data_IF_708111545846
#
_entry.id   IF_708111545846
#
_cell.length_a   1.000
_cell.length_b   1.000
_cell.length_c   1.000
_cell.angle_alpha   90.00
_cell.angle_beta   90.00
_cell.angle_gamma   90.00
#
_symmetry.space_group_name_H-M   'P 1'
#
loop_
_entity.id
_entity.type
_entity.pdbx_description
1 polymer ?
#
# COMPACT_ATOMS: atom_id res chain seq x y z
N UNK A 1 -21.36 32.38 -33.49
CA UNK A 1 -20.62 33.36 -34.47
C UNK A 1 -19.17 33.38 -34.60
N UNK A 2 -18.58 32.89 -35.33
CA UNK A 2 -16.63 33.10 -35.37
C UNK A 2 -16.33 34.35 -35.69
N UNK A 3 -15.83 34.96 -34.81
CA UNK A 3 -15.16 36.27 -34.86
C UNK A 3 -14.30 36.66 -35.70
N UNK A 4 -14.29 37.32 -36.72
CA UNK A 4 -12.84 37.54 -37.59
C UNK A 4 -11.67 39.39 -37.32
N UNK A 5 -11.10 38.89 -36.83
CA UNK A 5 -10.46 40.00 -36.87
C UNK A 5 -9.09 40.65 -37.62
N UNK A 6 -9.62 41.65 -37.88
CA UNK A 6 -8.02 41.84 -38.98
C UNK A 6 -7.51 43.01 -38.74
N UNK A 7 -6.43 43.41 -38.50
CA UNK A 7 -5.33 44.75 -37.92
C UNK A 7 -4.56 45.10 -39.23
N UNK A 8 -4.75 46.12 -39.09
CA UNK A 8 -4.11 46.83 -40.11
C UNK A 8 -3.72 48.59 -39.72
N UNK A 9 -2.35 48.45 -40.43
CA UNK A 9 -1.68 49.82 -40.04
C UNK A 9 -2.52 51.09 -40.32
N UNK A 10 -3.45 51.25 -41.05
CA UNK A 10 -4.24 52.29 -41.46
C UNK A 10 -5.94 52.32 -40.90
N UNK A 11 -6.19 51.39 -40.66
CA UNK A 11 -7.28 51.11 -40.22
C UNK A 11 -8.72 51.28 -41.17
N UNK A 12 -8.08 50.98 -42.58
CA UNK A 12 -8.58 51.24 -43.83
C UNK A 12 -8.78 49.41 -44.32
N UNK A 13 -9.79 48.68 -44.00
CA UNK A 13 -10.46 47.28 -44.89
C UNK A 13 -9.72 47.32 -46.33
N UNK A 14 -8.91 46.71 -46.85
CA UNK A 14 -8.60 45.67 -48.05
C UNK A 14 -9.94 45.01 -47.65
N UNK A 15 -10.78 45.74 -49.17
CA UNK A 15 -11.93 44.37 -49.30
C UNK A 15 -11.66 42.81 -48.87
N UNK A 16 -11.99 42.20 -47.65
CA UNK A 16 -12.13 41.04 -47.53
C UNK A 16 -13.63 40.60 -48.39
N UNK A 17 -13.44 39.59 -49.46
CA UNK A 17 -14.42 39.54 -50.42
C UNK A 17 -15.43 38.79 -49.43
N UNK A 18 -16.40 39.14 -49.43
CA UNK A 18 -17.20 38.19 -48.32
C UNK A 18 -17.72 39.30 -47.28
N UNK A 19 -17.66 40.78 -47.53
CA UNK A 19 -18.22 41.35 -46.47
C UNK A 19 -19.87 42.47 -46.97
N UNK A 20 -19.81 42.07 -48.42
CA UNK A 20 -20.75 42.39 -49.04
C UNK A 20 -22.23 42.16 -48.70
N UNK A 21 -23.41 42.13 -47.49
CA UNK A 21 -24.71 41.05 -47.52
C UNK A 21 -25.11 40.85 -48.99
N UNK A 22 -24.41 39.32 -48.55
CA UNK A 22 -25.31 38.27 -49.48
C UNK A 22 -26.79 37.96 -49.15
N UNK A 23 -27.55 38.72 -49.20
CA UNK A 23 -29.00 38.68 -49.51
C UNK A 23 -29.43 38.71 -51.27
N UNK A 24 -30.05 37.45 -51.41
CA UNK A 24 -30.11 37.28 -52.79
C UNK A 24 -31.58 37.85 -52.87
N UNK A 25 -31.74 38.35 -53.49
CA UNK A 25 -33.61 39.26 -53.70
C UNK A 25 -34.73 38.37 -53.85
N UNK A 26 -34.71 37.37 -53.31
CA UNK A 26 -35.46 36.07 -52.81
C UNK A 26 -35.38 35.85 -51.54
N UNK A 27 -34.80 36.01 -50.57
CA UNK A 27 -34.89 36.05 -49.10
C UNK A 27 -34.36 34.38 -48.76
N UNK A 28 -34.24 33.76 -49.53
CA UNK A 28 -32.95 32.49 -49.37
C UNK A 28 -31.62 32.55 -49.05
N UNK A 29 -31.90 32.27 -47.43
CA UNK A 29 -30.51 32.08 -47.06
C UNK A 29 -29.65 30.47 -47.28
N UNK A 30 -28.90 31.23 -47.86
CA UNK A 30 -27.68 29.61 -48.42
C UNK A 30 -27.09 29.49 -47.52
N UNK A 31 -27.26 27.88 -46.98
CA UNK A 31 -27.22 27.17 -46.20
C UNK A 31 -25.91 26.66 -46.40
N UNK A 32 -24.69 26.97 -45.65
CA UNK A 32 -23.11 26.49 -45.39
C UNK A 32 -22.40 27.81 -45.67
N UNK A 33 -22.64 28.83 -45.54
CA UNK A 33 -21.48 29.80 -45.24
C UNK A 33 -21.80 30.33 -44.18
N UNK A 34 -20.38 30.57 -43.37
CA UNK A 34 -20.11 30.96 -41.76
C UNK A 34 -20.00 32.10 -42.28
N UNK A 35 -21.28 32.84 -41.22
CA UNK A 35 -21.10 34.36 -41.56
C UNK A 35 -19.99 34.69 -40.86
N UNK A 36 -18.77 35.29 -40.75
CA UNK A 36 -17.62 36.20 -40.32
C UNK A 36 -18.48 37.05 -39.66
N UNK A 37 -18.53 37.56 -38.48
CA UNK A 37 -18.26 38.84 -37.93
C UNK A 37 -16.63 39.60 -38.07
N UNK A 38 -16.44 41.06 -38.99
CA UNK A 38 -14.98 41.24 -39.49
C UNK A 38 -14.97 42.63 -38.59
N UNK A 39 -13.89 42.37 -37.75
CA UNK A 39 -13.72 43.60 -36.62
C UNK A 39 -12.62 43.67 -37.41
N UNK A 40 -12.04 45.35 -37.86
CA UNK A 40 -10.90 45.76 -37.78
C UNK A 40 -10.33 47.12 -36.38
N UNK A 41 -9.08 46.47 -36.27
CA UNK A 41 -8.78 47.19 -34.65
C UNK A 41 -6.66 47.51 -35.05
N UNK A 42 -6.86 48.64 -34.17
CA UNK A 42 -5.48 48.42 -33.99
C UNK A 42 -4.53 47.54 -32.75
N UNK A 43 -3.41 47.14 -32.95
CA UNK A 43 -2.89 46.69 -31.47
C UNK A 43 -3.24 47.41 -30.48
N UNK A 44 -3.30 48.59 -30.06
CA UNK A 44 -3.55 49.39 -29.08
C UNK A 44 -5.03 48.42 -28.51
N UNK A 45 -6.20 48.58 -29.21
CA UNK A 45 -6.88 48.35 -28.62
C UNK A 45 -7.73 46.97 -28.61
N UNK A 46 -6.38 45.89 -28.76
CA UNK A 46 -6.60 44.72 -28.85
C UNK A 46 -6.40 44.34 -27.09
N UNK A 47 -5.70 45.07 -26.14
CA UNK A 47 -5.28 45.20 -24.66
C UNK A 47 -6.45 44.89 -24.01
N UNK A 48 -7.70 45.78 -24.54
CA UNK A 48 -9.05 45.94 -23.94
C UNK A 48 -9.55 44.73 -24.05
N UNK A 49 -9.71 43.67 -25.24
CA UNK A 49 -10.36 42.43 -25.57
C UNK A 49 -10.17 41.64 -25.43
N UNK A 50 -10.83 40.41 -24.68
CA UNK A 50 -10.96 38.80 -24.18
C UNK A 50 -11.20 38.16 -25.40
N UNK A 51 -10.40 37.74 -26.17
CA UNK A 51 -10.21 36.90 -27.21
C UNK A 51 -10.65 35.80 -26.95
N UNK A 52 -11.97 34.95 -27.34
CA UNK A 52 -12.39 33.47 -27.43
C UNK A 52 -11.53 32.65 -28.38
N UNK A 53 -12.04 31.34 -27.96
CA UNK A 53 -11.11 30.42 -29.24
C UNK A 53 -11.87 30.24 -30.39
N UNK A 54 -12.85 31.01 -30.78
CA UNK A 54 -13.63 31.04 -31.83
C UNK A 54 -13.07 31.99 -32.83
N UNK A 55 -12.00 33.56 -32.43
CA UNK A 55 -11.79 34.32 -33.04
C UNK A 55 -10.48 33.82 -34.10
N UNK A 56 -10.21 34.73 -34.46
CA UNK A 56 -9.74 34.53 -35.89
C UNK A 56 -8.78 36.13 -35.63
N UNK A 57 -7.20 36.04 -36.05
CA UNK A 57 -6.22 36.74 -36.58
C UNK A 57 -6.03 36.79 -37.43
N UNK A 58 -5.72 37.91 -38.21
CA UNK A 58 -5.75 38.06 -39.38
C UNK A 58 -3.95 39.74 -39.16
N UNK A 59 -3.07 38.86 -39.72
CA UNK A 59 -2.01 40.28 -39.23
C UNK A 59 -1.45 40.59 -40.58
N UNK A 60 -1.97 41.52 -41.27
CA UNK A 60 -1.38 42.57 -42.70
C UNK A 60 -0.14 42.81 -42.89
N UNK A 61 0.58 43.09 -41.95
CA UNK A 61 1.95 44.07 -42.02
C UNK A 61 2.76 43.32 -40.84
N UNK A 62 4.33 43.10 -40.91
CA UNK A 62 4.65 42.50 -39.95
C UNK A 62 5.72 43.98 -39.19
N UNK A 63 5.35 45.24 -39.91
CA UNK A 63 5.72 46.07 -38.89
C UNK A 63 5.23 47.02 -37.73
N UNK A 64 4.18 46.09 -37.58
CA UNK A 64 3.17 46.80 -36.65
C UNK A 64 3.10 45.59 -35.51
N UNK A 65 3.13 44.85 -35.91
CA UNK A 65 3.06 43.83 -34.41
C UNK A 65 4.40 42.27 -34.09
N UNK A 66 4.60 43.45 -32.94
CA UNK A 66 5.94 42.60 -32.44
C UNK A 66 5.49 41.03 -31.64
N UNK A 67 7.09 40.43 -31.71
CA UNK A 67 6.94 39.04 -30.85
C UNK A 67 5.54 39.28 -29.90
N UNK A 68 6.16 40.21 -28.93
CA UNK A 68 5.13 40.18 -27.92
C UNK A 68 3.33 40.21 -27.92
N UNK A 69 3.46 40.83 -28.86
CA UNK A 69 1.19 40.86 -29.17
C UNK A 69 1.25 39.79 -29.66
N UNK A 70 1.99 38.80 -30.32
CA UNK A 70 1.48 37.83 -30.71
C UNK A 70 1.50 36.54 -29.60
N UNK A 71 2.30 36.85 -29.32
CA UNK A 71 2.64 35.87 -27.56
C UNK A 71 1.52 35.95 -26.74
N UNK A 72 1.16 37.19 -26.76
CA UNK A 72 -0.51 37.25 -25.82
C UNK A 72 -1.40 36.76 -26.45
N UNK A 73 -1.91 36.66 -27.65
CA UNK A 73 -2.81 35.51 -28.06
C UNK A 73 -2.69 34.18 -27.63
N UNK A 74 -3.85 33.52 -27.51
CA UNK A 74 -4.21 32.32 -26.76
C UNK A 74 -3.56 31.40 -27.83
N UNK A 75 -2.75 30.05 -27.36
CA UNK A 75 -2.50 29.65 -28.31
C UNK A 75 -3.46 28.46 -29.05
N UNK A 76 -4.74 28.57 -28.61
CA UNK A 76 -5.72 27.63 -29.36
C UNK A 76 -6.66 29.12 -29.94
N UNK A 77 -5.78 29.90 -30.80
CA UNK A 77 -6.83 31.25 -31.88
C UNK A 77 -5.49 31.16 -32.67
N UNK A 78 -6.30 30.67 -34.04
CA UNK A 78 -5.54 30.63 -34.95
C UNK A 78 -5.07 31.90 -35.82
N UNK A 79 -3.68 32.10 -36.27
CA UNK A 79 -2.98 33.01 -36.36
C UNK A 79 -2.47 33.65 -37.93
N UNK A 80 -3.38 34.01 -38.76
CA UNK A 80 -2.76 33.79 -40.12
C UNK A 80 -2.11 35.03 -40.62
N UNK A 81 -1.35 35.06 -41.72
CA UNK A 81 -0.70 36.37 -42.19
C UNK A 81 -1.27 37.16 -43.51
N UNK A 82 -1.63 38.07 -43.90
CA UNK A 82 -1.84 37.98 -45.14
C UNK A 82 -0.63 38.68 -45.85
N UNK A 83 0.14 38.32 -46.92
CA UNK A 83 1.60 38.49 -47.46
C UNK A 83 1.24 38.81 -49.06
N UNK A 84 1.80 40.53 -49.41
CA UNK A 84 1.40 41.03 -50.50
C UNK A 84 2.17 40.37 -51.28
N UNK A 85 1.93 40.09 -52.85
CA UNK A 85 2.85 40.21 -53.41
C UNK A 85 3.62 41.23 -53.95
N UNK A 86 5.39 41.58 -53.54
CA UNK A 86 6.54 42.27 -53.46
C UNK A 86 6.73 42.36 -52.14
N UNK A 87 6.16 41.74 -50.99
CA UNK A 87 6.71 41.89 -49.71
C UNK A 87 8.36 41.19 -50.17
N UNK A 88 9.18 42.44 -49.21
CA UNK A 88 10.40 42.41 -49.18
C UNK A 88 11.35 41.25 -48.19
N UNK A 89 12.14 40.41 -49.11
CA UNK A 89 12.51 39.14 -48.01
C UNK A 89 12.64 39.41 -46.77
N UNK A 90 13.55 40.98 -46.40
CA UNK A 90 13.69 41.30 -44.72
C UNK A 90 12.10 41.16 -44.18
N UNK A 91 11.00 41.25 -44.87
CA UNK A 91 9.33 41.38 -44.01
C UNK A 91 8.82 40.28 -43.78
N UNK A 92 9.22 39.33 -44.87
CA UNK A 92 9.62 37.39 -44.64
C UNK A 92 9.64 36.95 -43.68
N UNK A 93 11.27 37.33 -43.43
CA UNK A 93 12.24 36.56 -42.02
C UNK A 93 11.42 37.11 -40.95
N UNK A 94 10.87 39.04 -40.65
CA UNK A 94 9.93 38.48 -40.01
C UNK A 94 9.02 38.12 -39.22
N UNK A 95 7.66 37.81 -40.63
CA UNK A 95 7.02 37.15 -40.22
C UNK A 95 6.74 36.01 -39.91
N UNK A 96 8.45 34.94 -40.51
CA UNK A 96 9.20 33.69 -39.71
C UNK A 96 8.85 33.62 -38.51
N UNK A 97 10.11 34.60 -38.08
CA UNK A 97 10.22 34.59 -36.81
C UNK A 97 8.81 35.12 -35.54
N UNK A 98 7.51 35.31 -36.12
CA UNK A 98 6.03 35.47 -35.34
C UNK A 98 5.66 34.13 -35.65
N UNK A 99 5.73 32.89 -34.81
CA UNK A 99 5.04 32.13 -34.48
C UNK A 99 3.14 31.35 -34.96
N UNK A 100 3.25 31.96 -36.60
CA UNK A 100 2.06 32.13 -37.29
C UNK A 100 1.70 30.45 -37.46
N UNK A 101 0.30 30.50 -37.46
CA UNK A 101 -0.05 29.09 -37.72
C UNK A 101 0.03 28.83 -39.81
N UNK A 102 -0.35 30.13 -40.07
CA UNK A 102 -0.02 30.00 -41.66
C UNK A 102 -0.21 31.30 -42.25
N UNK A 103 0.39 31.44 -42.98
CA UNK A 103 0.75 32.67 -43.82
C UNK A 103 -0.05 31.96 -45.84
N UNK A 104 -0.88 33.26 -46.24
CA UNK A 104 -1.50 33.42 -47.26
C UNK A 104 -1.05 34.31 -48.19
N UNK A 105 -0.47 34.03 -49.28
CA UNK A 105 -0.03 34.95 -50.08
C UNK A 105 -1.07 36.02 -50.96
N UNK A 106 -0.95 37.16 -51.60
CA UNK A 106 -1.86 38.17 -52.12
C UNK A 106 -2.58 37.84 -53.38
N UNK A 107 -3.37 37.45 -53.74
CA UNK A 107 -4.39 36.76 -54.59
C UNK A 107 -5.58 36.24 -53.83
N UNK A 108 -5.49 35.75 -52.64
CA UNK A 108 -6.63 34.91 -51.79
C UNK A 108 -7.84 35.67 -52.39
N UNK A 109 -8.58 34.18 -52.61
CA UNK A 109 -9.89 34.37 -52.62
C UNK A 109 -10.91 33.62 -51.21
N UNK A 110 -11.74 34.25 -51.37
CA UNK A 110 -12.62 34.44 -49.67
C UNK A 110 -12.40 32.42 -49.45
N UNK A 111 -12.64 31.95 -50.34
CA UNK A 111 -12.61 30.30 -50.15
C UNK A 111 -11.07 29.60 -49.63
N UNK A 112 -10.22 30.79 -49.93
CA UNK A 112 -8.42 30.19 -49.68
C UNK A 112 -8.36 30.72 -48.31
N UNK A 113 -9.03 31.74 -47.69
CA UNK A 113 -8.68 32.06 -46.59
C UNK A 113 -10.03 30.98 -45.51
N UNK A 114 -11.03 30.98 -45.92
CA UNK A 114 -11.82 29.76 -45.07
C UNK A 114 -11.13 28.42 -45.14
N UNK A 115 -10.30 28.23 -46.35
CA UNK A 115 -10.07 27.05 -46.15
C UNK A 115 -8.29 26.76 -45.17
N UNK A 116 -7.30 27.74 -44.96
CA UNK A 116 -6.34 27.75 -44.22
C UNK A 116 -7.02 28.03 -42.67
N UNK A 117 -7.84 28.76 -42.86
CA UNK A 117 -8.46 28.71 -41.25
C UNK A 117 -9.12 27.68 -40.78
N UNK A 118 -9.90 26.96 -41.78
CA UNK A 118 -10.49 25.56 -41.29
C UNK A 118 -9.46 24.41 -40.92
N UNK A 119 -8.41 24.39 -41.57
CA UNK A 119 -7.58 23.37 -41.45
C UNK A 119 -6.54 24.01 -40.59
N UNK A 120 -6.05 25.09 -40.16
CA UNK A 120 -5.48 25.66 -39.16
C UNK A 120 -6.32 25.30 -37.37
N UNK A 121 -7.52 25.43 -37.10
CA UNK A 121 -8.06 25.02 -36.41
C UNK A 121 -8.39 23.95 -36.30
N UNK A 122 -8.85 22.58 -37.59
CA UNK A 122 -8.55 21.15 -36.79
C UNK A 122 -7.56 20.91 -36.45
N UNK A 123 -6.42 21.39 -37.21
CA UNK A 123 -4.70 20.71 -36.13
C UNK A 123 -4.54 21.27 -35.24
N UNK A 124 -4.93 22.69 -34.61
CA UNK A 124 -4.85 22.90 -33.19
C UNK A 124 -6.01 22.31 -32.03
N UNK A 125 -7.10 21.84 -32.39
CA UNK A 125 -8.05 20.96 -32.09
C UNK A 125 -7.16 19.74 -31.80
N UNK A 126 -6.76 18.83 -32.71
CA UNK A 126 -6.19 17.78 -32.98
C UNK A 126 -4.89 18.02 -32.03
N UNK A 127 -4.22 19.04 -32.13
CA UNK A 127 -2.92 19.10 -30.41
C UNK A 127 -3.53 19.12 -29.10
N UNK A 128 -4.59 19.86 -29.51
CA UNK A 128 -4.98 19.92 -27.78
C UNK A 128 -5.69 18.83 -27.20
N UNK A 129 -6.40 17.85 -28.54
CA UNK A 129 -6.81 16.71 -28.04
C UNK A 129 -5.89 15.52 -27.66
N UNK A 130 -4.72 15.63 -28.19
CA UNK A 130 -3.67 14.74 -28.32
C UNK A 130 -2.90 15.07 -26.97
N UNK A 131 -2.46 16.60 -26.76
CA UNK A 131 -2.14 17.07 -25.21
C UNK A 131 -3.32 16.67 -24.18
N UNK A 132 -4.57 16.65 -24.24
CA UNK A 132 -5.28 16.11 -23.29
C UNK A 132 -4.98 14.42 -23.19
N UNK A 133 -5.41 13.95 -23.85
CA UNK A 133 -4.80 12.49 -24.00
C UNK A 133 -3.15 11.79 -23.10
N UNK A 134 -2.31 12.96 -23.55
CA UNK A 134 -0.90 12.45 -23.20
C UNK A 134 -0.90 12.75 -22.06
N UNK A 135 -1.78 13.86 -21.52
CA UNK A 135 -2.03 14.34 -20.15
C UNK A 135 -2.28 13.29 -19.17
N UNK A 136 -3.44 13.17 -19.61
CA UNK A 136 -4.40 11.84 -19.35
C UNK A 136 -3.67 10.42 -18.79
N UNK A 137 -2.59 10.00 -19.93
CA UNK A 137 -1.34 9.05 -20.09
C UNK A 137 -0.59 8.81 -19.20
N UNK A 138 0.17 10.30 -19.10
CA UNK A 138 0.77 10.97 -17.82
C UNK A 138 0.21 10.55 -16.58
N UNK A 139 -0.96 10.91 -16.21
CA UNK A 139 -1.37 10.44 -14.89
C UNK A 139 -1.94 9.22 -14.44
N UNK A 140 -2.55 8.38 -15.46
CA UNK A 140 -2.40 6.87 -15.21
C UNK A 140 -1.09 6.28 -15.39
N UNK A 141 -0.23 6.96 -15.59
CA UNK A 141 1.18 5.78 -15.63
C UNK A 141 1.45 6.46 -14.31
N UNK A 142 1.81 7.31 -13.81
CA UNK A 142 1.94 8.29 -12.47
C UNK A 142 1.45 7.43 -11.49
N UNK A 143 0.23 6.89 -11.47
CA UNK A 143 -0.77 6.25 -10.82
C UNK A 143 -0.18 4.73 -10.28
N UNK A 144 -0.35 4.24 -11.66
CA UNK A 144 0.54 2.66 -11.67
C UNK A 144 1.73 3.02 -11.09
N UNK A 145 2.77 3.63 -11.46
CA UNK A 145 3.90 3.78 -10.38
C UNK A 145 3.70 3.90 -9.33
N UNK A 146 3.31 4.47 -8.75
CA UNK A 146 3.14 4.85 -7.18
C UNK A 146 2.26 3.58 -6.77
N UNK A 147 1.11 3.20 -7.28
CA UNK A 147 0.92 1.74 -6.62
C UNK A 147 1.71 0.81 -6.97
N UNK A 148 2.59 0.71 -7.59
CA UNK A 148 3.64 -0.03 -8.11
C UNK A 148 4.72 -0.27 -6.86
N UNK A 149 4.67 0.89 -6.63
CA UNK A 149 5.60 1.62 -5.54
C UNK A 149 5.41 0.91 -3.82
N UNK A 150 4.16 1.56 -3.77
CA UNK A 150 3.17 1.19 -2.59
C UNK A 150 3.37 0.04 -2.34
N UNK A 151 2.80 -0.97 -3.34
CA UNK A 151 3.23 -2.25 -3.23
C UNK A 151 4.34 -3.05 -2.92
N UNK A 152 5.54 -2.87 -3.50
CA UNK A 152 6.91 -2.72 -3.20
C UNK A 152 7.26 -2.53 -1.79
N UNK A 153 6.52 -2.16 -1.22
CA UNK A 153 6.79 -1.74 0.78
C UNK A 153 6.25 -2.33 1.27
N UNK A 154 5.32 -2.64 0.99
CA UNK A 154 4.04 -3.97 1.31
C UNK A 154 4.83 -5.42 1.23
N UNK A 155 5.39 -5.89 -0.02
CA UNK A 155 6.23 -6.83 -0.40
C UNK A 155 7.35 -7.20 0.48
N UNK A 156 8.33 -5.73 0.22
CA UNK A 156 9.49 -5.93 1.81
C UNK A 156 9.26 -5.86 2.99
N UNK A 157 8.37 -5.06 3.26
CA UNK A 157 7.25 -5.72 4.72
C UNK A 157 7.26 -6.94 5.10
N UNK A 158 6.55 -7.35 4.21
CA UNK A 158 5.94 -9.33 4.34
C UNK A 158 7.43 -9.85 4.57
N UNK A 159 8.28 -9.32 3.22
CA UNK A 159 9.37 -10.66 4.09
C UNK A 159 10.16 -9.94 4.65
N UNK A 160 10.75 -9.16 5.71
CA UNK A 160 11.29 -8.34 6.80
C UNK A 160 10.67 -8.67 7.88
N UNK A 161 9.19 -8.98 8.08
CA UNK A 161 8.50 -9.18 9.49
C UNK A 161 8.68 -10.79 9.44
N UNK A 162 9.03 -12.15 8.21
CA UNK A 162 8.51 -13.22 8.55
C UNK A 162 9.76 -13.97 9.35
N UNK A 163 11.04 -13.29 10.35
CA UNK A 163 11.77 -13.38 11.44
C UNK A 163 12.14 -12.93 12.56
N UNK A 164 10.93 -11.95 12.89
CA UNK A 164 10.54 -11.70 13.60
C UNK A 164 9.92 -12.08 14.75
N UNK A 165 10.92 -12.24 15.66
CA UNK A 165 10.22 -13.40 17.00
C UNK A 165 9.75 -12.55 18.11
N UNK A 166 9.97 -11.27 18.03
CA UNK A 166 9.68 -10.80 19.01
C UNK A 166 8.82 -9.38 19.07
N UNK A 167 7.53 -8.91 19.56
CA UNK A 167 6.93 -8.20 19.32
C UNK A 167 7.08 -6.75 19.36
N UNK A 168 8.39 -6.23 20.13
CA UNK A 168 8.41 -4.65 20.09
C UNK A 168 9.73 -4.50 18.90
N UNK A 169 10.26 -5.90 18.33
CA UNK A 169 10.99 -5.91 17.10
C UNK A 169 9.97 -5.38 15.70
N UNK A 170 8.58 -6.28 15.59
CA UNK A 170 7.80 -6.27 14.85
C UNK A 170 7.12 -5.07 15.10
N UNK A 171 6.87 -4.28 15.89
CA UNK A 171 6.17 -3.47 15.89
C UNK A 171 6.79 -1.76 15.21
N UNK A 172 8.23 -2.04 15.98
CA UNK A 172 9.52 -1.07 15.33
C UNK A 172 9.41 -1.16 13.61
N UNK A 173 9.54 -2.53 13.14
CA UNK A 173 9.80 -2.39 11.82
C UNK A 173 8.31 -2.22 11.33
N UNK A 174 7.43 -2.57 11.72
CA UNK A 174 5.89 -2.16 11.19
C UNK A 174 5.54 -0.64 11.39
N UNK A 175 6.12 0.41 12.28
CA UNK A 175 6.53 1.95 12.34
C UNK A 175 7.28 2.37 11.34
N UNK A 176 8.62 1.42 11.05
CA UNK A 176 9.12 1.96 9.61
C UNK A 176 8.55 1.76 8.35
N UNK A 177 8.08 0.61 8.26
CA UNK A 177 7.08 0.82 6.94
C UNK A 177 5.98 1.84 6.89
N UNK A 178 5.16 2.37 7.91
CA UNK A 178 4.56 3.27 8.00
C UNK A 178 5.17 4.67 7.56
N UNK A 179 6.22 4.77 8.29
CA UNK A 179 7.01 5.90 8.08
C UNK A 179 7.75 5.98 6.31
N UNK A 180 7.80 4.77 5.77
CA UNK A 180 8.27 4.47 4.16
C UNK A 180 7.27 5.12 3.69
N UNK A 181 5.94 4.62 3.57
CA UNK A 181 4.42 5.49 3.42
C UNK A 181 4.82 6.67 3.63
N UNK A 182 5.36 7.18 4.24
CA UNK A 182 5.02 8.82 4.57
C UNK A 182 3.94 8.96 5.29
N UNK A 183 3.11 8.47 6.18
CA UNK A 183 2.23 8.18 7.32
C UNK A 183 3.34 7.98 9.29
N UNK A 184 2.20 8.45 9.48
CA UNK A 184 2.61 8.45 11.17
C UNK A 184 1.64 7.72 11.54
N UNK A 185 1.61 6.82 13.45
CA UNK A 185 0.33 6.07 13.26
C UNK A 185 0.86 5.78 14.98
N UNK A 186 0.06 5.13 15.55
CA UNK A 186 0.39 4.44 16.70
C UNK A 186 -0.66 2.81 16.19
N UNK A 187 0.46 1.75 16.71
CA UNK A 187 0.01 0.30 17.05
C UNK A 187 -0.03 -0.59 17.92
N UNK A 188 -1.63 -1.30 17.89
CA UNK A 188 -1.28 -1.62 19.09
C UNK A 188 -2.30 -3.02 19.03
N UNK A 189 -0.79 -4.29 19.21
CA UNK A 189 -1.31 -5.42 19.48
C UNK A 189 -1.78 -6.18 21.09
N UNK A 190 -3.17 -6.99 21.23
CA UNK A 190 -4.15 -7.07 21.72
C UNK A 190 -4.62 -8.70 21.97
N UNK A 191 -4.00 -9.22 23.18
CA UNK A 191 -4.02 -10.79 22.84
C UNK A 191 -4.81 -10.67 24.24
N UNK A 192 -5.35 -11.72 24.65
CA UNK A 192 -6.49 -12.27 26.53
C UNK A 192 -5.55 -11.94 27.52
N UNK A 193 -3.97 -12.13 27.37
CA UNK A 193 -3.59 -11.75 28.51
C UNK A 193 -2.40 -10.41 28.38
N UNK A 194 -2.61 -9.92 27.68
CA UNK A 194 -1.73 -8.70 27.29
C UNK A 194 -2.06 -7.70 25.77
N UNK A 195 -1.72 -6.69 26.29
CA UNK A 195 -1.74 -5.77 25.25
C UNK A 195 -0.61 -4.53 25.16
N UNK A 196 0.05 -4.67 23.73
CA UNK A 196 1.41 -4.02 23.41
C UNK A 196 0.98 -2.72 22.38
N UNK A 197 1.23 -1.21 23.07
CA UNK A 197 0.89 0.08 22.35
C UNK A 197 2.28 0.31 21.71
N UNK A 198 2.38 1.09 20.52
CA UNK A 198 3.36 1.12 19.96
C UNK A 198 3.49 2.65 19.21
N UNK A 199 4.26 3.55 19.73
CA UNK A 199 5.08 4.15 20.54
C UNK A 199 4.53 4.04 21.71
N UNK A 200 5.07 3.82 22.85
CA UNK A 200 4.40 3.82 24.18
C UNK A 200 4.27 5.24 24.84
N UNK A 201 4.51 6.20 24.33
CA UNK A 201 4.77 7.56 24.77
C UNK A 201 2.65 8.13 23.96
N UNK A 202 2.07 7.29 23.60
CA UNK A 202 0.48 7.41 23.10
C UNK A 202 -0.08 8.47 23.92
N UNK A 203 -0.56 9.79 23.51
CA UNK A 203 -1.45 10.87 24.30
C UNK A 203 -3.02 9.90 24.40
N UNK A 204 -3.35 10.53 25.82
CA UNK A 204 -4.63 9.85 26.63
C UNK A 204 -5.99 9.68 25.67
N UNK A 205 -5.76 11.31 24.61
CA UNK A 205 -6.62 11.07 23.38
C UNK A 205 -7.20 9.84 22.20
N UNK A 206 -5.54 9.70 21.78
CA UNK A 206 -5.61 8.79 20.99
C UNK A 206 -5.59 7.68 21.47
N UNK A 207 -5.68 7.21 22.76
CA UNK A 207 -5.77 5.97 23.60
C UNK A 207 -7.46 5.62 23.74
N UNK A 208 -8.29 6.92 23.96
CA UNK A 208 -9.59 6.60 24.27
C UNK A 208 -9.98 6.15 22.74
N UNK A 209 -9.69 6.95 22.11
CA UNK A 209 -9.66 6.94 20.53
C UNK A 209 -10.04 5.29 20.17
N UNK A 210 -8.60 4.71 19.97
CA UNK A 210 -8.46 3.14 19.99
C UNK A 210 -9.31 2.59 20.87
N UNK A 211 -9.87 2.64 22.04
CA UNK A 211 -11.03 1.84 22.81
C UNK A 211 -12.22 2.15 22.72
N UNK A 212 -12.84 3.37 21.96
CA UNK A 212 -13.83 3.42 21.44
C UNK A 212 -14.10 2.87 20.08
N UNK A 213 -13.48 2.91 18.95
CA UNK A 213 -13.24 2.57 17.72
C UNK A 213 -13.05 0.57 17.98
N UNK A 214 -12.15 0.08 18.85
CA UNK A 214 -12.37 -1.01 18.80
C UNK A 214 -13.23 -1.41 18.84
N UNK A 215 -14.44 -1.54 19.50
CA UNK A 215 -15.74 -1.36 20.30
C UNK A 215 -16.79 -1.46 19.12
N UNK A 216 -16.56 -0.96 17.51
CA UNK A 216 -17.35 -0.70 17.00
C UNK A 216 -17.97 -1.69 16.08
N UNK A 217 -17.47 -2.63 16.21
CA UNK A 217 -17.20 -3.81 14.65
C UNK A 217 -17.22 -3.16 13.58
N UNK A 218 -16.56 -1.74 13.06
CA UNK A 218 -16.01 -1.47 12.08
C UNK A 218 -14.36 -1.98 11.24
N UNK A 219 -14.26 -2.65 10.70
CA UNK A 219 -13.22 -3.42 10.18
C UNK A 219 -11.92 -1.68 9.80
N UNK A 220 -12.71 -1.11 9.05
CA UNK A 220 -11.58 0.31 8.67
C UNK A 220 -12.36 1.36 9.05
N UNK A 221 -11.88 2.46 9.69
CA UNK A 221 -12.98 3.76 9.61
C UNK A 221 -11.63 4.67 9.78
N UNK A 222 -12.57 6.19 8.73
CA UNK A 222 -11.77 6.65 7.54
C UNK A 222 -12.66 8.31 8.18
N UNK A 223 -11.84 8.70 8.88
CA UNK A 223 -12.80 10.36 9.26
C UNK A 223 -11.78 11.61 9.38
N UNK A 224 -11.17 12.19 8.11
CA UNK A 224 -10.39 13.41 8.00
C UNK A 224 -9.16 12.71 7.91
N UNK A 225 -8.01 13.08 8.42
CA UNK A 225 -7.02 12.59 8.44
C UNK A 225 -6.55 11.63 9.39
N UNK A 226 -7.37 11.17 10.09
CA UNK A 226 -7.37 9.41 10.50
C UNK A 226 -7.89 8.41 10.02
N UNK A 227 -6.98 6.99 9.62
CA UNK A 227 -7.48 6.25 9.24
C UNK A 227 -7.10 5.00 10.74
N UNK A 228 -8.00 4.69 10.99
CA UNK A 228 -8.58 3.17 11.99
C UNK A 228 -8.45 1.98 11.45
N UNK A 229 -7.68 0.88 11.68
CA UNK A 229 -8.16 -0.40 11.33
C UNK A 229 -8.07 -0.88 12.48
N UNK A 230 -8.99 -1.83 12.73
CA UNK A 230 -9.40 -2.82 13.75
C UNK A 230 -9.66 -4.51 13.30
N UNK A 231 -8.77 -5.10 13.68
CA UNK A 231 -8.76 -5.94 13.44
C UNK A 231 -8.62 -6.73 14.30
N UNK A 232 -8.68 -8.40 14.74
CA UNK A 232 -8.81 -9.22 15.57
C UNK A 232 -7.81 -8.96 16.94
N UNK A 233 -6.70 -8.76 16.59
CA UNK A 233 -5.45 -8.96 17.60
C UNK A 233 -4.66 -7.81 17.35
N UNK A 234 -4.74 -6.70 15.89
CA UNK A 234 -4.10 -6.11 16.06
C UNK A 234 -5.39 -4.58 15.28
N UNK A 235 -5.03 -3.37 16.06
CA UNK A 235 -5.13 -2.05 16.36
C UNK A 235 -4.46 -0.89 15.37
N UNK A 236 -4.69 -0.33 14.41
CA UNK A 236 -4.04 1.06 13.81
C UNK A 236 -4.50 1.86 13.67
N UNK A 237 -4.00 3.04 14.20
CA UNK A 237 -4.25 4.30 14.24
C UNK A 237 -3.12 5.49 13.58
N UNK A 238 -3.95 5.55 12.53
CA UNK A 238 -2.64 6.68 11.29
C UNK A 238 -3.63 8.17 11.84
N UNK A 239 -2.68 8.84 11.79
CA UNK A 239 -3.15 10.63 12.33
C UNK A 239 -2.56 11.51 11.08
N UNK A 240 -2.11 10.95 10.01
CA UNK A 240 -1.49 12.39 8.96
C UNK A 240 -1.51 12.10 7.59
N UNK A 241 -2.74 10.82 7.52
CA UNK A 241 -3.51 10.66 6.24
C UNK A 241 -3.75 12.08 4.74
N UNK A 242 -3.31 11.75 3.84
CA UNK A 242 -3.12 13.01 3.05
C UNK A 242 -4.57 13.03 2.56
N UNK A 243 -5.36 14.10 3.43
CA UNK A 243 -6.98 14.64 2.48
C UNK A 243 -6.95 14.95 1.50
N UNK A 244 -5.47 15.74 1.19
CA UNK A 244 -5.62 16.65 0.39
C UNK A 244 -5.46 15.95 -1.10
N UNK A 245 -5.16 14.87 -1.66
CA UNK A 245 -5.19 13.55 -2.57
C UNK A 245 -5.95 12.24 -2.09
N UNK A 246 -7.21 13.06 -2.80
CA UNK A 246 -8.16 11.57 -2.84
C UNK A 246 -7.91 10.33 -3.17
N UNK A 247 -6.65 10.63 -4.33
CA UNK A 247 -6.38 9.04 -4.93
C UNK A 247 -5.11 8.24 -4.06
N UNK A 248 -4.35 8.99 -3.77
CA UNK A 248 -3.35 8.91 -3.17
C UNK A 248 -3.89 8.07 -1.45
N UNK A 249 -5.20 8.80 -1.06
CA UNK A 249 -5.91 8.56 0.20
C UNK A 249 -6.59 7.30 0.47
N UNK A 250 -7.47 7.01 -0.87
CA UNK A 250 -7.52 5.42 -1.12
C UNK A 250 -6.77 4.34 -1.57
N UNK A 251 -5.55 4.56 -1.55
CA UNK A 251 -4.58 3.41 -2.53
C UNK A 251 -4.04 3.22 -0.91
N UNK A 252 -3.40 4.34 0.24
CA UNK A 252 -2.80 4.49 1.28
C UNK A 252 -3.43 3.26 2.24
N UNK A 253 -4.73 3.93 2.32
CA UNK A 253 -6.01 2.93 2.79
C UNK A 253 -5.83 1.27 2.90
N UNK A 254 -5.90 1.11 1.51
CA UNK A 254 -6.08 -0.15 1.07
C UNK A 254 -4.60 -0.61 1.14
N UNK A 255 -3.59 -0.40 0.91
CA UNK A 255 -1.90 -1.00 1.35
C UNK A 255 -1.77 -1.00 3.32
N UNK A 256 -2.64 0.24 3.40
CA UNK A 256 -2.01 0.11 5.30
C UNK A 256 -3.28 -1.16 5.64
N UNK A 257 -4.09 -1.56 5.17
CA UNK A 257 -4.98 -2.56 5.46
C UNK A 257 -4.11 -4.01 5.27
N UNK A 258 -3.53 -3.92 4.26
CA UNK A 258 -2.68 -5.12 4.16
C UNK A 258 -1.35 -5.15 4.97
N UNK A 259 -0.50 -4.32 5.47
CA UNK A 259 0.17 -4.13 6.18
C UNK A 259 -0.20 -4.38 7.36
N UNK A 260 -1.18 -4.20 8.01
CA UNK A 260 -2.02 -4.80 9.38
C UNK A 260 -2.21 -5.81 9.17
N UNK A 261 -3.00 -6.50 7.95
CA UNK A 261 -3.16 -8.08 8.14
C UNK A 261 -1.54 -9.15 8.40
N UNK A 262 -0.63 -8.47 7.89
CA UNK A 262 0.53 -9.12 7.65
C UNK A 262 1.11 -9.36 9.43
N UNK A 263 1.15 -7.71 9.81
CA UNK A 263 1.48 -7.81 10.74
C UNK A 263 0.84 -8.43 12.10
N UNK A 264 -0.48 -8.72 11.88
CA UNK A 264 -1.69 -9.32 12.90
C UNK A 264 -1.39 -10.97 13.04
N UNK A 265 -1.09 -11.43 11.48
CA UNK A 265 -0.70 -12.97 11.64
C UNK A 265 0.57 -13.35 11.90
N UNK A 266 1.44 -12.14 11.90
CA UNK A 266 2.86 -12.41 12.53
C UNK A 266 3.15 -12.37 14.09
N UNK A 267 2.29 -11.32 14.36
CA UNK A 267 1.83 -11.21 16.35
C UNK A 267 1.17 -12.26 16.34
N UNK A 268 0.25 -12.83 15.99
CA UNK A 268 -0.33 -14.53 16.44
C UNK A 268 0.61 -15.71 16.49
N UNK A 269 1.43 -15.09 15.68
CA UNK A 269 2.51 -16.37 15.30
C UNK A 269 3.83 -16.16 16.61
N UNK A 270 4.19 -15.32 16.53
CA UNK A 270 5.01 -14.67 17.99
C UNK A 270 4.18 -15.06 19.13
N UNK A 271 3.04 -14.73 19.47
CA UNK A 271 2.38 -15.20 21.01
C UNK A 271 2.42 -16.96 20.79
N UNK A 272 2.02 -17.49 19.75
CA UNK A 272 1.84 -18.52 19.76
C UNK A 272 3.15 -19.86 20.02
N UNK A 273 4.03 -19.08 19.54
CA UNK A 273 5.46 -19.39 19.85
C UNK A 273 5.70 -19.17 21.38
N UNK A 274 4.97 -17.94 21.94
CA UNK A 274 5.63 -18.02 23.08
C UNK A 274 4.71 -18.64 24.33
N UNK A 275 3.23 -18.98 23.80
CA UNK A 275 2.74 -20.16 24.48
C UNK A 275 3.51 -21.45 24.58
N UNK A 276 3.48 -21.79 23.57
CA UNK A 276 4.37 -22.78 23.56
C UNK A 276 5.90 -23.50 23.84
N UNK A 277 7.04 -22.39 24.25
CA UNK A 277 7.50 -22.68 24.90
C UNK A 277 7.38 -22.75 26.03
N UNK A 278 6.61 -21.90 26.92
CA UNK A 278 5.78 -21.74 28.35
C UNK A 278 5.14 -22.72 28.70
N UNK A 279 4.87 -23.46 27.53
CA UNK A 279 3.80 -24.78 27.99
C UNK A 279 5.00 -26.16 28.12
N UNK A 280 6.19 -26.04 27.11
CA UNK A 280 6.99 -26.96 27.24
C UNK A 280 7.96 -26.96 28.16
N UNK A 281 8.16 -26.14 28.70
CA UNK A 281 8.79 -25.76 30.23
C UNK A 281 8.00 -26.21 31.52
N UNK A 282 6.60 -25.72 31.37
CA UNK A 282 5.60 -26.17 32.37
C UNK A 282 6.04 -28.12 32.14
N UNK A 283 5.78 -28.30 30.88
CA UNK A 283 5.74 -30.00 30.96
C UNK A 283 6.80 -30.99 31.29
N UNK A 284 8.46 -30.18 31.13
CA UNK A 284 9.33 -30.33 31.43
C UNK A 284 9.31 -30.45 33.24
N UNK A 285 8.66 -29.44 33.72
CA UNK A 285 8.65 -29.28 35.39
C UNK A 285 8.06 -30.24 35.63
N UNK A 286 6.72 -30.87 35.09
CA UNK A 286 6.34 -31.81 35.38
C UNK A 286 6.43 -32.86 35.37
N UNK A 287 7.31 -33.74 34.27
CA UNK A 287 8.20 -34.88 34.23
C UNK A 287 9.27 -34.64 35.29
N UNK A 288 9.78 -33.65 35.92
CA UNK A 288 10.96 -33.93 36.77
C UNK A 288 10.31 -33.68 37.86
N UNK A 289 8.96 -33.74 38.61
CA UNK A 289 8.60 -33.86 39.61
C UNK A 289 7.90 -35.29 39.70
N UNK A 290 7.59 -35.71 38.46
CA UNK A 290 7.03 -37.11 38.69
C UNK A 290 7.76 -38.17 38.63
N UNK A 291 9.13 -38.13 37.85
CA UNK A 291 10.40 -38.60 38.04
C UNK A 291 10.88 -38.75 39.81
N UNK A 292 10.95 -37.61 40.60
CA UNK A 292 11.01 -37.56 41.90
C UNK A 292 10.11 -38.19 42.89
N UNK A 293 9.32 -38.31 42.79
CA UNK A 293 8.16 -38.56 43.46
C UNK A 293 8.09 -40.14 43.25
N UNK A 294 8.65 -40.58 41.71
CA UNK A 294 8.43 -42.09 41.34
C UNK A 294 9.49 -42.82 42.15
N UNK A 295 10.60 -41.87 42.02
CA UNK A 295 11.39 -42.41 42.73
C UNK A 295 11.93 -43.13 44.37
N UNK A 296 11.21 -41.88 45.26
CA UNK A 296 11.10 -41.82 46.11
C UNK A 296 9.44 -42.70 46.60
N UNK A 297 8.88 -43.02 46.09
CA UNK A 297 7.37 -44.01 45.69
C UNK A 297 8.12 -45.34 45.80
N UNK A 298 9.30 -45.40 44.71
CA UNK A 298 9.57 -46.54 44.77
C UNK A 298 10.59 -47.24 46.09
N UNK A 299 11.57 -46.25 46.45
CA UNK A 299 12.85 -46.37 47.57
C UNK A 299 11.57 -46.67 48.77
N UNK A 300 10.98 -45.87 49.01
CA UNK A 300 10.07 -45.94 50.04
C UNK A 300 9.34 -47.42 50.41
N UNK A 301 8.98 -47.78 49.28
CA UNK A 301 8.17 -49.10 49.31
C UNK A 301 8.70 -50.79 49.26
N UNK A 302 10.10 -50.50 48.57
CA UNK A 302 11.44 -51.17 48.81
C UNK A 302 11.77 -51.55 50.31
N UNK A 303 11.64 -50.37 51.27
CA UNK A 303 11.84 -50.18 52.52
C UNK A 303 10.95 -50.88 53.24
N UNK A 304 9.30 -50.72 53.30
CA UNK A 304 8.28 -51.11 53.52
C UNK A 304 8.64 -52.89 53.58
N UNK A 305 9.15 -53.04 52.23
CA UNK A 305 8.48 -54.45 52.06
C UNK A 305 9.71 -55.42 52.75
N UNK A 306 10.76 -54.79 52.90
CA UNK A 306 12.38 -55.17 53.76
C UNK A 306 11.76 -55.78 54.75
N UNK A 307 11.18 -54.39 55.59
CA UNK A 307 10.79 -54.30 57.24
C UNK A 307 9.64 -55.29 57.12
N UNK A 308 8.65 -56.00 56.18
CA UNK A 308 7.73 -56.33 56.46
C UNK A 308 8.05 -58.01 56.49
N UNK A 309 8.89 -58.48 55.28
CA UNK A 309 9.50 -60.00 55.15
C UNK A 309 10.27 -59.87 56.03
N UNK A 310 11.35 -59.01 57.21
CA UNK A 310 11.93 -59.17 58.22
C UNK A 310 11.25 -59.76 59.35
N UNK A 311 10.03 -58.58 59.62
CA UNK A 311 8.84 -59.06 60.48
C UNK A 311 8.02 -60.35 60.50
N UNK A 312 7.86 -60.30 59.04
CA UNK A 312 6.90 -61.89 59.14
C UNK A 312 7.84 -63.46 59.64
N UNK A 313 9.35 -62.87 58.88
CA UNK A 313 10.22 -63.62 59.26
C UNK A 313 10.88 -64.29 61.13
N UNK A 314 10.79 -62.74 61.58
CA UNK A 314 10.87 -63.28 63.54
C UNK A 314 9.33 -63.61 63.57
N UNK A 315 8.42 -63.17 63.06
CA UNK A 315 6.90 -64.15 63.25
C UNK A 315 7.17 -65.70 63.59
N UNK A 316 7.47 -65.96 61.90
CA UNK A 316 7.35 -67.59 61.88
C UNK A 316 8.28 -68.13 62.88
N UNK A 317 9.45 -68.11 63.11
CA UNK A 317 10.46 -68.12 64.22
C UNK A 317 9.64 -68.42 65.79
N UNK A 318 8.74 -66.84 65.81
CA UNK A 318 8.62 -67.12 66.76
C UNK A 318 7.12 -68.44 67.32
N UNK A 319 6.25 -68.23 66.58
CA UNK A 319 5.17 -69.45 66.28
C UNK A 319 5.27 -70.75 66.09
N UNK A 320 6.79 -71.60 65.98
CA UNK A 320 7.18 -72.29 65.82
C UNK A 320 6.07 -73.16 64.73
N UNK A 321 6.22 -72.13 63.75
CA UNK A 321 5.61 -73.01 61.96
C UNK A 321 6.34 -74.23 61.55
N UNK A 322 5.54 -75.10 61.26
CA UNK A 322 5.87 -75.83 60.36
C UNK A 322 6.78 -75.43 59.03
N UNK A 323 7.77 -76.48 58.27
CA UNK A 323 8.43 -75.73 57.16
C UNK A 323 7.30 -75.30 55.68
N UNK A 324 6.20 -76.32 55.80
CA UNK A 324 5.30 -75.70 54.75
C UNK A 324 4.86 -74.41 54.97
N UNK A 325 4.34 -73.82 56.33
CA UNK A 325 4.12 -73.07 56.50
C UNK A 325 4.80 -71.90 56.48
N UNK A 326 5.99 -71.80 56.88
CA UNK A 326 6.95 -71.06 56.86
C UNK A 326 7.19 -70.71 55.25
N UNK A 327 7.46 -71.52 54.56
CA UNK A 327 7.56 -71.45 53.13
C UNK A 327 6.43 -70.67 52.19
N UNK A 328 4.86 -71.09 52.78
CA UNK A 328 4.12 -70.59 51.85
C UNK A 328 3.87 -69.03 52.56
N UNK A 329 4.18 -68.87 53.95
CA UNK A 329 4.72 -66.97 53.81
C UNK A 329 5.50 -66.74 53.14
N UNK A 330 6.77 -67.24 53.38
CA UNK A 330 7.67 -66.77 52.30
C UNK A 330 7.39 -66.24 50.77
N UNK A 331 6.67 -67.36 50.30
CA UNK A 331 6.31 -66.93 48.98
C UNK A 331 5.36 -66.09 48.74
N UNK A 332 4.54 -65.66 49.91
CA UNK A 332 3.20 -65.03 49.61
C UNK A 332 4.07 -63.33 49.35
N UNK A 333 5.31 -63.44 50.24
CA UNK A 333 5.77 -61.88 50.38
C UNK A 333 6.53 -61.94 48.99
N UNK A 334 7.16 -62.92 48.56
CA UNK A 334 8.28 -62.72 47.14
C UNK A 334 6.87 -62.64 46.21
N UNK A 335 6.04 -63.25 46.19
CA UNK A 335 4.60 -63.03 45.04
C UNK A 335 4.20 -61.25 45.21
N UNK A 336 4.36 -60.71 46.22
CA UNK A 336 3.54 -59.19 46.89
C UNK A 336 4.95 -58.65 46.10
N UNK A 337 6.27 -59.07 46.56
CA UNK A 337 7.63 -58.12 45.68
C UNK A 337 7.16 -58.36 44.34
N UNK A 338 7.04 -58.99 43.65
CA UNK A 338 6.81 -59.49 42.10
C UNK A 338 5.85 -58.77 41.49
N UNK A 339 4.77 -58.53 42.10
CA UNK A 339 3.75 -57.73 41.72
C UNK A 339 3.91 -56.29 42.27
N UNK A 340 4.55 -56.06 42.75
CA UNK A 340 4.96 -54.48 43.00
C UNK A 340 5.65 -54.16 41.53
N UNK A 341 6.89 -54.77 41.80
CA UNK A 341 8.00 -54.59 40.53
C UNK A 341 7.15 -54.32 39.10
N UNK A 342 6.12 -55.29 38.66
CA UNK A 342 5.27 -55.57 37.83
C UNK A 342 4.51 -54.13 37.51
N UNK A 343 4.21 -53.11 38.74
CA UNK A 343 3.47 -51.81 39.11
C UNK A 343 4.59 -50.76 38.63
N UNK A 344 5.67 -51.24 38.97
CA UNK A 344 6.79 -50.25 38.44
C UNK A 344 6.74 -50.38 37.20
N UNK A 345 7.34 -51.30 36.47
CA UNK A 345 7.12 -51.58 35.29
C UNK A 345 6.45 -50.22 34.34
N UNK A 346 4.75 -50.66 34.44
CA UNK A 346 4.22 -50.14 33.77
C UNK A 346 4.06 -48.13 34.23
N UNK A 347 4.75 -47.54 35.43
CA UNK A 347 5.05 -46.61 36.00
C UNK A 347 6.40 -46.24 34.87
N UNK A 348 7.33 -46.89 34.41
CA UNK A 348 8.37 -46.75 34.02
C UNK A 348 8.15 -46.27 32.26
N UNK A 349 7.00 -47.55 32.03
CA UNK A 349 6.43 -47.20 30.16
C UNK A 349 6.23 -45.79 30.22
N UNK A 350 5.11 -45.01 30.95
CA UNK A 350 4.41 -44.24 31.17
C UNK A 350 5.72 -42.89 31.29
N UNK A 351 6.38 -42.71 32.11
CA UNK A 351 7.21 -41.84 32.01
C UNK A 351 8.21 -42.02 30.51
N UNK A 352 8.38 -42.89 30.08
CA UNK A 352 9.32 -43.07 28.94
C UNK A 352 8.38 -42.46 27.48
N UNK A 353 7.02 -42.76 27.56
CA UNK A 353 6.13 -41.68 26.34
C UNK A 353 6.23 -40.78 27.10
N UNK A 354 6.32 -40.38 27.93
CA UNK A 354 6.39 -38.86 28.29
C UNK A 354 7.75 -37.82 28.21
N UNK A 355 8.79 -38.39 27.92
CA UNK A 355 9.95 -38.00 27.63
C UNK A 355 9.93 -38.40 26.06
N UNK A 356 9.69 -39.10 25.65
CA UNK A 356 9.33 -39.26 23.94
C UNK A 356 8.11 -38.10 23.29
N UNK A 357 7.51 -37.48 24.20
CA UNK A 357 6.55 -36.08 23.66
C UNK A 357 7.17 -35.28 23.80
N UNK A 358 8.28 -35.21 24.98
CA UNK A 358 9.45 -34.08 25.10
C UNK A 358 10.08 -33.68 23.78
N UNK A 359 10.71 -35.10 23.51
CA UNK A 359 11.51 -35.17 22.76
C UNK A 359 10.47 -34.26 20.83
N UNK A 360 9.40 -34.95 20.66
CA UNK A 360 8.63 -34.18 19.63
C UNK A 360 8.48 -32.92 19.90
N UNK A 361 7.95 -32.79 20.63
CA UNK A 361 8.02 -30.60 20.97
C UNK A 361 9.39 -30.37 20.83
N UNK A 362 10.13 -31.06 21.21
CA UNK A 362 11.47 -30.22 21.06
C UNK A 362 12.21 -30.04 19.50
N UNK A 363 11.97 -31.12 18.77
CA UNK A 363 11.93 -30.76 17.78
C UNK A 363 11.22 -30.15 16.83
N UNK A 364 9.77 -30.43 17.37
CA UNK A 364 8.91 -29.65 16.77
C UNK A 364 9.39 -28.04 16.81
N UNK A 365 9.06 -27.52 17.84
CA UNK A 365 9.68 -26.28 17.91
C UNK A 365 11.12 -26.30 17.56
N UNK A 366 12.16 -26.69 17.61
CA UNK A 366 13.77 -26.61 16.33
C UNK A 366 13.15 -25.85 15.00
N UNK A 367 12.35 -27.18 14.80
CA UNK A 367 11.86 -26.92 13.47
C UNK A 367 11.08 -25.87 12.77
N UNK A 368 10.36 -25.02 13.68
CA UNK A 368 10.15 -23.71 13.33
C UNK A 368 10.79 -22.59 14.03
N UNK A 369 12.21 -22.77 14.64
CA UNK A 369 13.38 -22.05 14.74
C UNK A 369 14.05 -22.07 13.82
N UNK A 370 14.34 -23.19 13.24
CA UNK A 370 14.78 -23.46 11.79
C UNK A 370 14.58 -22.80 10.59
N UNK A 371 13.39 -22.92 10.39
CA UNK A 371 12.81 -22.29 9.43
C UNK A 371 12.45 -20.92 9.33
N UNK A 372 13.16 -20.13 10.54
CA UNK A 372 13.36 -18.83 10.96
C UNK A 372 14.85 -18.19 10.40
N UNK A 373 15.56 -19.55 10.15
CA UNK A 373 17.27 -19.10 10.63
C UNK A 373 18.01 -19.46 8.56
N UNK A 374 17.67 -20.35 7.86
CA UNK A 374 17.67 -20.55 6.86
C UNK A 374 17.41 -19.57 5.32
N UNK A 375 16.25 -18.53 5.62
CA UNK A 375 16.58 -17.78 4.93
C UNK A 375 17.00 -16.53 5.64
N UNK A 376 17.68 -16.36 6.87
CA UNK A 376 18.94 -15.13 6.93
C UNK A 376 19.84 -15.13 5.99
N UNK A 377 20.32 -16.08 5.30
CA UNK A 377 22.19 -16.63 4.35
C UNK A 377 21.23 -16.26 2.51
N UNK A 378 20.07 -16.32 2.68
CA UNK A 378 19.70 -16.08 1.34
C UNK A 378 19.59 -14.47 1.14
N UNK A 379 19.38 -13.51 2.11
CA UNK A 379 18.73 -12.15 1.99
C UNK A 379 20.26 -11.75 1.70
N UNK A 380 21.30 -11.87 2.13
CA UNK A 380 22.71 -11.23 1.84
C UNK A 380 23.18 -11.31 1.35
N UNK A 381 22.62 -12.15 0.02
CA UNK A 381 23.16 -12.61 -1.18
C UNK A 381 22.56 -11.26 -2.17
N UNK A 382 21.67 -11.42 -2.17
CA UNK A 382 20.59 -10.78 -3.27
C UNK A 382 20.21 -9.46 -3.24
N UNK A 383 21.24 -8.41 -2.09
CA UNK A 383 21.03 -6.88 -2.26
C UNK A 383 22.29 -6.37 -3.08
N UNK A 384 23.26 -6.84 -3.47
CA UNK A 384 24.25 -6.43 -4.82
C UNK A 384 23.93 -6.23 -6.17
N UNK A 385 22.40 -6.69 -6.34
CA UNK A 385 22.21 -6.65 -7.69
C UNK A 385 20.84 -5.47 -7.67
N UNK A 386 20.81 -4.19 -7.73
CA UNK A 386 19.88 -3.15 -8.37
C UNK A 386 20.16 -1.97 -7.76
#
# INVERSE_FOLDING_TARGET
MSQLWFFSETGQILSVPGTESAVDGEGHAKENMLTYEVRVGTADEFHELCISSEQIILISSAKEFDENFVRRIPATVPKLALIKCGTPPAAREQLDRLELDACILTNFTEASVHLAFKKCAEEKRAIAALQEELKNYSSIAFTAMSSASEMGVVAFYAQSVQNISDMNRLAQQTLRCLKDLSVQGYIQFSFEDRSYIYPENISQKYLNLLKQTGSSGCRILSQGRFFIFNFENAQFLITDAPVEDPDKYGRLRDVIAHIVSIAEARAKTIKANEMLKAQQENTRTVIMLLEMASQDNRTSVKTIMTELSLSLREIATGLDLNLEQETAMLALSEQALTSLESLYETTDAIESHFRSLLLQLDQAAKLLESSDTEHKTETEASVELF
#
